data_IF_178630021130
#
_entry.id   IF_178630021130
#
_cell.length_a   1.000
_cell.length_b   1.000
_cell.length_c   1.000
_cell.angle_alpha   90.00
_cell.angle_beta   90.00
_cell.angle_gamma   90.00
#
_symmetry.space_group_name_H-M   'P 1'
#
loop_
_entity.id
_entity.type
_entity.pdbx_description
1 polymer ?
#
# COMPACT_ATOMS: atom_id res chain seq x y z
N UNK A 1 -53.55 -12.66 23.19
CA UNK A 1 -52.01 -12.11 23.78
C UNK A 1 -50.78 -13.23 23.27
N UNK A 2 -50.87 -13.67 23.00
CA UNK A 2 -49.75 -15.43 22.34
C UNK A 2 -49.26 -14.58 21.26
N UNK A 3 -50.47 -14.61 20.27
CA UNK A 3 -49.69 -14.31 18.69
C UNK A 3 -48.92 -12.56 18.39
N UNK A 4 -49.04 -11.95 19.82
CA UNK A 4 -48.24 -11.03 20.10
C UNK A 4 -47.09 -11.31 20.35
N UNK A 5 -46.84 -11.97 21.49
CA UNK A 5 -45.88 -12.57 22.04
C UNK A 5 -44.88 -12.62 21.32
N UNK A 6 -45.21 -14.16 20.10
CA UNK A 6 -44.48 -14.50 19.36
C UNK A 6 -43.71 -13.80 18.33
N UNK A 7 -44.59 -13.00 17.78
CA UNK A 7 -44.15 -11.38 16.52
C UNK A 7 -43.21 -11.21 16.99
N UNK A 8 -43.20 -10.81 18.33
CA UNK A 8 -42.45 -10.03 19.00
C UNK A 8 -40.76 -10.52 19.23
N UNK A 9 -40.92 -11.80 19.73
CA UNK A 9 -39.61 -12.80 20.02
C UNK A 9 -39.24 -12.89 18.69
N UNK A 10 -40.08 -13.57 17.43
CA UNK A 10 -39.40 -13.68 15.93
C UNK A 10 -38.34 -12.15 15.46
N UNK A 11 -39.34 -11.42 15.85
CA UNK A 11 -38.71 -9.42 15.78
C UNK A 11 -37.44 -9.34 16.55
N UNK A 12 -37.19 -9.67 18.05
CA UNK A 12 -35.81 -9.82 18.83
C UNK A 12 -34.83 -10.66 18.21
N UNK A 13 -35.49 -11.68 17.89
CA UNK A 13 -34.49 -13.16 17.26
C UNK A 13 -33.55 -12.72 16.11
N UNK A 14 -34.65 -11.82 14.90
CA UNK A 14 -34.51 -11.24 13.67
C UNK A 14 -32.96 -10.01 13.84
N UNK A 15 -33.32 -9.47 15.20
CA UNK A 15 -32.58 -7.90 15.24
C UNK A 15 -31.11 -8.53 15.75
N UNK A 16 -31.28 -9.63 16.84
CA UNK A 16 -30.09 -10.52 17.52
C UNK A 16 -29.12 -10.97 16.52
N UNK A 17 -29.74 -11.99 15.29
CA UNK A 17 -29.13 -12.21 14.28
C UNK A 17 -27.90 -11.50 12.91
N UNK A 18 -28.82 -10.02 12.75
CA UNK A 18 -28.41 -9.01 12.21
C UNK A 18 -27.11 -8.43 12.77
N UNK A 19 -27.51 -8.37 14.10
CA UNK A 19 -25.95 -7.93 15.08
C UNK A 19 -25.22 -8.88 15.23
N UNK A 20 -25.01 -10.27 14.74
CA UNK A 20 -24.14 -10.95 14.80
C UNK A 20 -23.62 -11.23 13.74
N UNK A 21 -23.97 -10.31 12.47
CA UNK A 21 -23.07 -10.24 10.78
C UNK A 21 -22.33 -9.22 10.89
N UNK A 22 -22.49 -8.53 11.58
CA UNK A 22 -21.26 -7.16 11.60
C UNK A 22 -20.10 -7.18 12.22
N UNK A 23 -19.59 -8.54 12.93
CA UNK A 23 -18.84 -8.29 13.78
C UNK A 23 -17.37 -8.86 13.06
N UNK A 24 -17.48 -9.55 11.72
CA UNK A 24 -16.25 -9.52 10.95
C UNK A 24 -15.92 -9.08 9.90
N UNK A 25 -16.14 -7.89 9.81
CA UNK A 25 -14.52 -7.43 9.28
C UNK A 25 -13.55 -7.19 9.98
N UNK A 26 -12.83 -7.92 9.65
CA UNK A 26 -11.19 -8.03 10.19
C UNK A 26 -10.58 -6.95 8.94
N UNK A 27 -10.25 -5.96 9.33
CA UNK A 27 -9.45 -5.25 8.19
C UNK A 27 -8.17 -6.53 8.49
N UNK A 28 -8.10 -6.82 6.91
CA UNK A 28 -7.24 -7.37 6.36
C UNK A 28 -5.55 -6.46 6.18
N UNK A 29 -5.33 -6.47 7.43
CA UNK A 29 -3.76 -6.23 7.42
C UNK A 29 -3.51 -7.52 7.27
N UNK A 30 -2.03 -7.08 6.25
CA UNK A 30 -0.93 -7.62 6.03
C UNK A 30 -0.57 -8.67 6.88
N UNK A 31 -0.60 -9.83 7.43
CA UNK A 31 -0.24 -10.47 8.32
C UNK A 31 1.47 -10.80 8.12
N UNK A 32 2.30 -10.58 6.90
CA UNK A 32 3.57 -10.22 6.87
C UNK A 32 4.37 -9.58 7.27
N UNK A 33 5.36 -10.01 7.67
CA UNK A 33 5.89 -8.79 9.18
C UNK A 33 6.76 -7.86 8.19
N UNK A 34 6.58 -6.73 8.85
CA UNK A 34 6.89 -5.41 8.20
C UNK A 34 8.80 -4.82 8.53
N UNK A 35 9.22 -4.74 7.50
CA UNK A 35 10.79 -4.12 7.90
C UNK A 35 10.52 -2.49 8.60
N UNK A 36 11.55 -2.33 9.10
CA UNK A 36 11.67 -1.05 9.58
C UNK A 36 12.06 0.18 8.18
N UNK A 37 11.35 0.91 8.29
CA UNK A 37 11.82 1.78 7.24
C UNK A 37 13.05 2.82 8.01
N UNK A 38 14.38 2.84 7.06
CA UNK A 38 15.06 3.69 7.96
C UNK A 38 14.59 5.32 8.03
N UNK A 39 15.02 5.70 9.04
CA UNK A 39 14.75 7.39 9.63
C UNK A 39 15.40 8.00 8.83
N UNK A 40 15.10 8.97 7.52
CA UNK A 40 15.85 9.52 6.92
C UNK A 40 15.36 11.51 6.77
N UNK A 41 14.42 11.73 7.86
CA UNK A 41 13.73 12.90 7.91
C UNK A 41 14.28 14.39 8.18
N UNK A 42 15.50 13.59 8.56
CA UNK A 42 16.45 15.15 8.32
C UNK A 42 17.55 14.88 7.36
N UNK A 43 18.11 13.47 6.30
CA UNK A 43 18.41 13.81 5.25
C UNK A 43 17.97 14.39 4.61
N UNK A 44 18.38 15.59 4.07
CA UNK A 44 17.69 16.77 2.68
C UNK A 44 18.06 15.82 1.52
N UNK A 45 19.34 15.26 0.72
CA UNK A 45 19.87 14.72 0.44
C UNK A 45 18.87 13.43 -0.15
N UNK A 46 18.50 12.04 1.12
CA UNK A 46 17.60 11.13 0.65
C UNK A 46 15.99 12.00 0.53
N UNK A 47 15.69 12.87 1.05
CA UNK A 47 14.03 13.38 0.81
C UNK A 47 14.19 13.85 -0.57
N UNK A 48 14.87 14.93 -0.67
CA UNK A 48 14.96 15.05 -2.33
C UNK A 48 15.41 13.92 -3.23
N UNK A 49 16.00 13.23 -3.10
CA UNK A 49 16.40 11.85 -4.01
C UNK A 49 14.60 10.89 -4.01
N UNK A 50 14.17 10.82 -2.56
CA UNK A 50 12.65 10.62 -2.19
C UNK A 50 11.35 11.01 -3.58
N UNK A 51 11.82 12.77 -3.33
CA UNK A 51 10.95 12.84 -4.21
C UNK A 51 11.18 13.09 -5.48
N UNK A 52 12.31 13.00 -6.26
CA UNK A 52 12.60 12.64 -7.51
C UNK A 52 11.76 11.03 -7.95
N UNK A 53 11.86 10.07 -7.21
CA UNK A 53 11.63 9.08 -7.37
C UNK A 53 9.59 8.58 -7.46
N UNK A 54 9.01 9.46 -6.35
CA UNK A 54 8.17 9.87 -6.63
C UNK A 54 7.57 10.02 -7.42
N UNK A 55 7.35 11.48 -8.21
CA UNK A 55 7.55 12.13 -9.14
C UNK A 55 7.58 10.95 -10.67
N UNK A 56 9.30 10.42 -10.29
CA UNK A 56 9.07 9.85 -11.99
C UNK A 56 8.50 8.15 -12.23
N UNK A 57 8.45 7.97 -10.57
CA UNK A 57 7.87 6.43 -10.57
C UNK A 57 6.23 5.87 -10.39
N UNK A 58 6.21 7.02 -9.16
CA UNK A 58 4.92 7.08 -8.47
C UNK A 58 3.77 7.70 -9.25
N UNK A 59 4.26 9.08 -9.35
CA UNK A 59 3.20 10.04 -10.42
C UNK A 59 2.75 9.85 -11.33
N UNK A 60 3.07 9.00 -12.15
CA UNK A 60 2.68 8.13 -13.25
C UNK A 60 1.41 7.46 -13.16
N UNK A 61 1.12 7.21 -11.88
CA UNK A 61 -0.39 6.10 -12.12
C UNK A 61 -1.08 6.44 -10.88
N UNK A 62 -0.74 7.27 -9.56
CA UNK A 62 -1.32 7.64 -8.33
C UNK A 62 -1.07 9.16 -8.47
N UNK A 63 -2.27 9.44 -8.14
CA UNK A 63 -1.97 11.25 -7.91
C UNK A 63 -1.81 10.99 -6.27
N UNK A 64 -1.39 12.67 -6.21
CA UNK A 64 -1.30 13.17 -4.52
C UNK A 64 -2.31 14.12 -4.58
N UNK A 65 -3.48 14.22 -4.77
CA UNK A 65 -4.04 15.31 -4.69
C UNK A 65 -4.35 16.60 -3.73
N UNK A 66 -4.19 16.18 -2.74
CA UNK A 66 -4.21 17.16 -1.21
C UNK A 66 -2.38 17.41 -1.01
N UNK A 67 -1.86 17.15 -2.57
CA UNK A 67 0.01 17.86 -1.93
C UNK A 67 0.00 19.08 -3.24
N UNK A 68 0.67 20.27 -3.20
CA UNK A 68 1.07 20.92 -4.37
C UNK A 68 2.46 20.40 -4.62
N UNK A 69 2.86 21.01 -5.69
CA UNK A 69 4.65 20.71 -6.04
C UNK A 69 5.24 21.83 -5.29
N UNK A 70 5.01 22.47 -4.43
CA UNK A 70 5.60 24.01 -3.38
C UNK A 70 5.47 23.28 -2.23
N UNK A 71 5.51 22.18 -2.30
CA UNK A 71 5.85 21.42 -0.52
C UNK A 71 6.86 21.36 -0.61
N UNK A 72 7.58 20.64 -2.08
CA UNK A 72 8.37 20.29 -1.66
C UNK A 72 9.90 21.17 -2.04
N UNK A 73 9.60 22.87 -1.45
CA UNK A 73 10.64 23.85 -1.02
C UNK A 73 10.41 23.39 0.55
N UNK A 74 9.97 22.38 1.13
CA UNK A 74 9.95 22.27 2.60
C UNK A 74 11.26 21.05 3.00
N UNK A 75 11.89 20.49 1.72
CA UNK A 75 12.79 19.54 1.88
C UNK A 75 13.88 20.28 0.85
N UNK A 76 14.15 21.84 0.81
CA UNK A 76 14.92 22.40 0.27
C UNK A 76 15.33 22.88 -1.11
N UNK A 77 13.91 22.47 -1.91
CA UNK A 77 14.30 22.55 -3.31
C UNK A 77 13.41 23.77 -3.34
N UNK A 78 14.08 24.75 -4.82
CA UNK A 78 13.73 25.89 -4.85
C UNK A 78 12.47 25.84 -6.08
N UNK A 79 11.94 26.99 -5.90
CA UNK A 79 11.08 27.09 -7.27
C UNK A 79 11.62 26.45 -8.66
N UNK A 80 12.02 27.04 -9.11
CA UNK A 80 13.39 26.67 -10.42
C UNK A 80 13.45 25.11 -10.27
N UNK A 81 14.26 24.82 -9.21
CA UNK A 81 14.59 23.43 -9.02
C UNK A 81 13.61 22.42 -9.20
N UNK A 82 12.33 22.90 -8.59
CA UNK A 82 11.01 21.55 -8.72
C UNK A 82 10.30 22.52 -10.53
N UNK A 83 10.33 23.35 -10.89
CA UNK A 83 9.95 23.26 -12.36
C UNK A 83 10.77 22.56 -13.56
N UNK A 84 12.03 22.40 -13.16
CA UNK A 84 12.67 22.37 -14.18
C UNK A 84 13.00 20.64 -14.25
N UNK A 85 12.79 20.08 -13.24
CA UNK A 85 13.43 18.36 -12.48
C UNK A 85 12.27 17.76 -12.14
N UNK A 86 10.78 18.53 -11.60
CA UNK A 86 10.02 17.73 -11.22
C UNK A 86 8.14 18.35 -11.77
N UNK A 87 8.17 19.56 -12.07
CA UNK A 87 7.33 20.24 -12.59
C UNK A 87 6.07 19.17 -13.60
N UNK A 88 6.27 17.52 -13.60
CA UNK A 88 5.67 17.24 -15.01
C UNK A 88 4.53 17.29 -15.62
N UNK A 89 3.01 17.17 -14.55
CA UNK A 89 2.23 16.96 -14.06
C UNK A 89 1.49 18.38 -13.76
N UNK A 90 1.86 19.68 -14.02
CA UNK A 90 1.29 20.77 -13.71
C UNK A 90 2.32 21.73 -14.47
N UNK A 91 1.96 22.72 -14.91
CA UNK A 91 2.42 24.04 -15.31
C UNK A 91 3.30 25.15 -14.56
N UNK A 92 2.54 25.34 -13.02
CA UNK A 92 3.40 25.91 -12.06
C UNK A 92 3.57 25.43 -10.80
N UNK A 93 4.37 25.67 -9.18
CA UNK A 93 4.56 25.34 -8.25
C UNK A 93 3.66 24.88 -7.46
N UNK A 94 2.15 25.97 -8.17
CA UNK A 94 1.02 25.97 -6.72
C UNK A 94 0.03 24.79 -7.37
N UNK A 95 0.24 24.07 -8.24
CA UNK A 95 -0.65 23.59 -8.79
C UNK A 95 0.03 21.89 -8.25
N UNK A 96 -1.63 20.99 -8.39
CA UNK A 96 -1.56 19.49 -7.43
C UNK A 96 -0.97 18.57 -8.24
N UNK A 97 -0.01 17.47 -7.69
CA UNK A 97 -0.07 16.60 -8.11
C UNK A 97 -1.15 15.44 -8.38
N UNK A 98 -1.48 15.80 -9.58
CA UNK A 98 -3.09 15.01 -10.47
C UNK A 98 -2.06 14.86 -11.50
N UNK A 99 -2.65 13.74 -11.82
CA UNK A 99 -2.53 12.40 -13.03
C UNK A 99 -3.44 12.70 -14.03
N UNK A 100 -3.54 12.29 -15.05
CA UNK A 100 -4.55 12.54 -16.45
C UNK A 100 -5.26 10.85 -16.15
N UNK A 101 -4.62 9.82 -15.57
CA UNK A 101 -5.25 8.69 -15.92
C UNK A 101 -6.81 8.88 -15.13
N UNK A 102 -8.05 8.51 -15.36
CA UNK A 102 -9.25 8.73 -14.57
C UNK A 102 -9.19 7.21 -13.92
N UNK A 103 -10.04 6.84 -12.47
CA UNK A 103 -10.62 5.60 -11.98
C UNK A 103 -10.77 4.58 -13.16
N UNK A 104 -11.73 4.80 -14.06
CA UNK A 104 -12.01 4.00 -14.97
C UNK A 104 -10.95 3.14 -15.80
N UNK A 105 -10.11 4.24 -16.13
CA UNK A 105 -8.75 4.01 -16.88
C UNK A 105 -8.10 2.65 -15.97
N UNK A 106 -7.40 3.17 -14.77
CA UNK A 106 -7.12 2.75 -13.94
C UNK A 106 -7.50 1.44 -13.33
N UNK A 107 -9.06 1.24 -13.40
CA UNK A 107 -9.59 -0.11 -13.26
C UNK A 107 -9.71 -1.32 -14.35
N UNK A 108 -9.49 -0.20 -15.59
CA UNK A 108 -9.32 -1.16 -16.51
C UNK A 108 -7.98 -1.71 -17.34
N UNK A 109 -6.94 -0.95 -17.06
CA UNK A 109 -6.00 -1.46 -17.09
C UNK A 109 -5.44 -2.31 -15.69
N UNK A 110 -5.42 -2.10 -14.79
CA UNK A 110 -4.88 -3.02 -13.57
C UNK A 110 -5.93 -4.20 -12.64
N UNK A 111 -7.12 -3.97 -13.28
CA UNK A 111 -8.02 -4.37 -12.08
C UNK A 111 -9.00 -4.02 -11.28
N UNK A 112 -8.19 -2.64 -10.67
CA UNK A 112 -8.70 -1.32 -9.77
C UNK A 112 -7.86 -0.03 -9.92
N UNK A 113 -8.35 0.68 -9.38
CA UNK A 113 -8.12 1.82 -9.76
C UNK A 113 -7.14 2.27 -9.01
N UNK A 114 -5.59 2.64 -9.09
CA UNK A 114 -4.48 3.26 -8.02
C UNK A 114 -4.98 4.41 -7.16
N UNK A 115 -4.67 4.00 -5.58
CA UNK A 115 -5.17 4.63 -4.53
C UNK A 115 -4.57 6.29 -4.78
N UNK A 116 -4.86 7.38 -4.29
CA UNK A 116 -4.21 8.52 -4.39
C UNK A 116 -3.36 8.21 -2.63
N UNK A 117 -2.18 9.32 -3.55
CA UNK A 117 -0.99 8.58 -2.09
C UNK A 117 -0.90 10.33 -1.46
N UNK A 118 -1.53 10.74 -1.12
CA UNK A 118 -1.53 12.13 -0.66
C UNK A 118 -1.44 12.04 1.04
N UNK A 119 -2.26 10.72 1.42
CA UNK A 119 -2.31 10.32 3.10
C UNK A 119 -1.96 8.90 3.54
N UNK A 120 -1.36 8.58 1.90
CA UNK A 120 -1.14 6.97 2.21
C UNK A 120 -0.35 6.12 3.49
N UNK A 121 0.65 6.50 3.97
CA UNK A 121 1.69 6.13 4.77
C UNK A 121 0.82 6.84 6.14
N UNK A 122 -0.13 7.38 6.50
CA UNK A 122 -1.10 7.82 7.51
C UNK A 122 -2.24 6.18 7.66
N UNK A 123 -2.90 6.27 6.65
CA UNK A 123 -4.02 5.11 6.20
C UNK A 123 -3.46 3.84 6.06
N UNK A 124 -1.73 3.88 6.10
CA UNK A 124 -1.14 2.93 6.46
C UNK A 124 -1.16 2.70 8.14
N UNK A 125 -0.76 3.70 8.59
CA UNK A 125 -0.43 3.00 10.22
C UNK A 125 -1.55 2.62 11.31
N UNK A 126 -1.31 2.04 11.97
CA UNK A 126 -2.20 1.25 12.66
C UNK A 126 -1.88 2.20 14.33
N UNK A 127 -3.08 2.27 14.74
CA UNK A 127 -3.04 3.11 16.44
C UNK A 127 -1.88 2.13 17.42
N UNK A 128 -2.07 1.29 17.04
CA UNK A 128 -0.55 0.75 18.11
C UNK A 128 0.31 -0.47 17.35
N UNK A 129 0.32 0.21 16.17
CA UNK A 129 1.72 -1.18 15.38
C UNK A 129 2.48 -0.38 15.01
N UNK A 130 3.14 -0.67 13.69
CA UNK A 130 4.17 -0.34 12.81
C UNK A 130 3.58 0.84 12.20
N UNK A 131 4.48 2.23 12.07
CA UNK A 131 4.20 3.34 10.93
C UNK A 131 3.87 2.95 9.54
N UNK A 132 2.73 3.78 8.95
CA UNK A 132 2.51 3.07 7.83
C UNK A 132 3.73 3.48 6.64
N UNK A 133 4.65 4.40 7.06
CA UNK A 133 6.21 4.36 6.44
C UNK A 133 6.89 2.68 5.96
N UNK A 134 6.80 2.07 7.17
CA UNK A 134 7.37 0.35 7.20
C UNK A 134 6.41 -0.04 6.57
N UNK A 135 4.97 0.42 6.28
CA UNK A 135 4.41 -0.87 5.30
C UNK A 135 4.48 -0.55 4.20
N UNK A 136 5.00 0.89 3.30
CA UNK A 136 5.17 1.10 1.88
C UNK A 136 6.45 0.73 1.71
N UNK A 137 7.23 0.99 3.07
CA UNK A 137 8.69 0.40 2.47
C UNK A 137 9.14 -0.89 2.58
N UNK A 138 8.48 -1.91 3.12
CA UNK A 138 8.07 -3.09 2.92
C UNK A 138 7.96 -3.70 1.63
N UNK A 139 6.02 -3.22 1.18
CA UNK A 139 5.02 -3.18 -0.26
C UNK A 139 6.83 -2.87 -1.01
N UNK A 140 7.33 -2.03 -1.48
CA UNK A 140 8.28 -1.81 -2.53
C UNK A 140 9.12 -2.54 -2.60
N UNK A 141 9.84 -3.33 -1.46
CA UNK A 141 10.73 -4.35 -1.40
C UNK A 141 10.39 -5.72 -1.57
N UNK A 142 8.76 -5.81 -1.62
CA UNK A 142 8.35 -7.13 -1.44
C UNK A 142 8.04 -8.09 -2.80
N UNK A 143 8.40 -7.16 -3.96
CA UNK A 143 7.52 -7.62 -5.15
C UNK A 143 8.59 -8.22 -5.68
N UNK A 144 8.11 -9.69 -6.07
CA UNK A 144 8.90 -10.81 -7.08
C UNK A 144 7.61 -11.25 -8.43
N UNK A 145 9.06 -11.51 -8.90
CA UNK A 145 8.04 -12.12 -10.52
C UNK A 145 7.43 -13.41 -10.54
N UNK A 146 5.84 -13.41 -10.86
CA UNK A 146 5.03 -14.18 -10.93
C UNK A 146 3.72 -14.34 -12.08
N UNK A 147 4.70 -15.08 -13.08
CA UNK A 147 4.34 -15.39 -14.27
C UNK A 147 2.56 -15.76 -14.33
N UNK A 148 1.47 -15.95 -13.42
CA UNK A 148 0.36 -16.17 -12.93
C UNK A 148 -0.33 -14.89 -12.92
N UNK A 149 0.10 -13.89 -12.69
CA UNK A 149 -0.64 -12.31 -12.72
C UNK A 149 -0.21 -11.59 -14.45
N UNK A 150 -1.21 -11.22 -13.93
CA UNK A 150 -1.57 -10.27 -15.55
C UNK A 150 -0.47 -9.21 -15.73
N UNK A 151 -0.09 -8.56 -14.66
CA UNK A 151 1.25 -7.59 -14.67
C UNK A 151 2.49 -8.77 -15.04
N UNK A 152 2.68 -9.64 -14.55
CA UNK A 152 3.83 -10.45 -14.49
C UNK A 152 4.76 -10.28 -13.42
N UNK A 153 4.12 -9.27 -11.84
CA UNK A 153 4.44 -9.12 -10.68
C UNK A 153 3.38 -9.60 -9.81
N UNK A 154 3.68 -10.18 -8.28
CA UNK A 154 3.37 -10.19 -7.26
C UNK A 154 3.66 -9.73 -6.19
N UNK A 155 3.34 -9.11 -5.00
CA UNK A 155 4.05 -8.82 -3.94
C UNK A 155 3.85 -9.88 -2.29
N UNK A 156 4.44 -9.47 -1.60
CA UNK A 156 4.64 -10.60 -0.57
C UNK A 156 4.13 -9.82 0.75
N UNK A 157 3.50 -8.53 0.79
CA UNK A 157 2.86 -8.19 1.32
C UNK A 157 1.79 -7.27 1.34
N UNK A 158 1.80 -7.90 -0.03
CA UNK A 158 0.37 -7.14 -0.54
C UNK A 158 -0.20 -8.52 -1.67
N UNK A 159 -0.36 -9.74 -1.58
CA UNK A 159 -0.67 -10.63 -2.46
C UNK A 159 -2.09 -10.26 -3.42
N UNK A 160 -1.17 -10.41 -4.62
CA UNK A 160 -2.29 -10.41 -5.99
C UNK A 160 -2.27 -9.23 -6.05
N UNK A 161 -1.74 -7.93 -5.73
CA UNK A 161 -1.12 -6.72 -6.15
C UNK A 161 -1.21 -6.48 -7.82
N UNK A 162 -2.53 -5.70 -8.07
CA UNK A 162 -2.82 -5.07 -9.56
C UNK A 162 -1.65 -4.16 -10.02
N UNK A 163 -1.05 -3.66 -9.00
CA UNK A 163 0.06 -2.38 -9.27
C UNK A 163 1.48 -3.74 -9.84
N UNK A 164 2.05 -3.29 -11.12
CA UNK A 164 3.23 -3.75 -11.58
C UNK A 164 4.36 -3.34 -10.53
N UNK A 165 5.43 -4.09 -10.32
CA UNK A 165 6.82 -3.59 -9.70
C UNK A 165 7.51 -2.79 -10.60
N UNK A 166 7.12 -1.19 -10.65
CA UNK A 166 7.78 -0.20 -10.71
C UNK A 166 9.22 0.33 -10.75
N UNK A 167 9.80 -0.72 -9.36
CA UNK A 167 11.38 -0.28 -9.12
C UNK A 167 11.99 -1.35 -9.61
N UNK A 168 11.76 -2.05 -10.61
CA UNK A 168 12.33 -3.02 -10.86
C UNK A 168 13.50 -2.82 -11.80
N UNK A 169 14.01 -1.80 -12.52
CA UNK A 169 15.19 -1.33 -13.24
C UNK A 169 16.37 -1.21 -11.76
N UNK A 170 15.71 -0.82 -10.43
CA UNK A 170 16.57 -0.17 -9.89
C UNK A 170 16.84 -0.89 -8.84
N UNK A 171 16.26 -1.59 -7.96
CA UNK A 171 16.33 -3.19 -7.64
C UNK A 171 16.43 -4.31 -8.00
N UNK A 172 16.49 -4.75 -9.48
CA UNK A 172 16.73 -6.34 -9.99
C UNK A 172 15.30 -7.13 -10.53
N UNK A 173 15.17 -7.97 -11.01
CA UNK A 173 14.02 -9.07 -10.78
C UNK A 173 14.18 -9.68 -9.53
N UNK A 174 13.36 -10.30 -9.28
CA UNK A 174 13.39 -11.23 -8.12
C UNK A 174 12.40 -12.35 -8.25
N UNK A 175 12.79 -13.30 -7.69
CA UNK A 175 12.23 -14.56 -7.49
C UNK A 175 11.45 -14.88 -6.61
N UNK A 176 10.27 -15.46 -6.29
CA UNK A 176 9.81 -16.63 -5.23
C UNK A 176 10.95 -17.68 -5.10
N UNK A 177 11.67 -18.15 -4.82
CA UNK A 177 12.23 -19.43 -4.72
C UNK A 177 11.53 -20.46 -3.72
N UNK A 178 10.93 -20.17 -2.59
CA UNK A 178 9.53 -20.88 -2.06
C UNK A 178 9.00 -20.23 -0.82
N UNK A 179 7.89 -20.53 -0.82
CA UNK A 179 6.88 -19.87 0.43
C UNK A 179 6.99 -21.18 1.41
N UNK A 180 7.76 -21.36 2.24
CA UNK A 180 7.14 -22.47 3.29
C UNK A 180 6.62 -22.06 4.50
N UNK A 181 5.20 -22.35 4.78
CA UNK A 181 5.19 -22.42 6.02
C UNK A 181 4.84 -23.81 6.56
N UNK A 182 5.70 -23.75 8.18
CA UNK A 182 5.52 -24.55 8.67
C UNK A 182 4.92 -23.79 10.14
N UNK A 183 4.38 -25.18 11.06
CA UNK A 183 3.80 -24.92 12.16
C UNK A 183 5.11 -24.51 13.06
N UNK A 184 4.79 -23.62 14.47
CA UNK A 184 5.90 -23.77 15.57
C UNK A 184 5.30 -23.52 16.74
N UNK A 185 6.12 -24.04 17.80
CA UNK A 185 5.41 -24.24 18.70
C UNK A 185 5.54 -22.95 19.45
N UNK A 186 4.87 -22.19 20.34
CA UNK A 186 4.87 -20.54 20.61
C UNK A 186 4.14 -20.79 21.69
N UNK A 187 4.37 -20.49 22.64
CA UNK A 187 3.63 -20.18 24.10
C UNK A 187 2.94 -21.70 24.34
N UNK A 188 3.19 -22.70 24.32
CA UNK A 188 2.16 -23.77 24.00
C UNK A 188 1.55 -23.72 23.01
N UNK A 189 1.24 -22.91 22.10
CA UNK A 189 0.35 -23.18 20.91
C UNK A 189 1.13 -23.61 19.89
N UNK A 190 0.91 -24.31 19.02
CA UNK A 190 1.12 -24.55 17.96
C UNK A 190 0.57 -23.61 16.55
N UNK A 191 1.43 -22.32 16.02
CA UNK A 191 1.03 -21.04 14.93
C UNK A 191 1.82 -21.30 13.48
N UNK A 192 1.19 -20.93 12.50
CA UNK A 192 1.64 -20.78 11.40
C UNK A 192 2.58 -19.86 11.53
N UNK A 193 3.94 -20.33 11.00
CA UNK A 193 5.12 -18.81 10.58
C UNK A 193 4.70 -19.11 9.20
N UNK A 194 5.09 -18.11 8.62
CA UNK A 194 5.98 -18.08 7.19
C UNK A 194 7.57 -17.62 7.17
N UNK A 195 8.24 -18.93 6.82
CA UNK A 195 9.82 -18.31 6.43
C UNK A 195 9.41 -17.83 4.93
N UNK A 196 9.61 -16.31 4.67
CA UNK A 196 10.13 -15.44 3.82
C UNK A 196 11.54 -16.10 3.39
N UNK A 197 11.70 -17.14 2.74
CA UNK A 197 13.21 -17.44 1.91
C UNK A 197 13.75 -16.36 1.29
N UNK A 198 14.42 -16.31 1.21
CA UNK A 198 15.69 -15.45 0.34
C UNK A 198 15.30 -15.17 -0.76
N UNK A 199 15.11 -14.15 -1.48
CA UNK A 199 14.99 -13.45 -3.04
C UNK A 199 16.12 -13.74 -3.51
N UNK A 200 16.31 -14.85 -4.51
CA UNK A 200 17.72 -14.61 -5.17
C UNK A 200 17.84 -13.48 -6.46
N UNK A 201 18.65 -12.94 -6.20
CA UNK A 201 18.94 -12.00 -6.90
C UNK A 201 20.21 -12.59 -8.30
N UNK A 202 19.87 -12.61 -9.24
CA UNK A 202 20.40 -12.78 -10.82
C UNK A 202 21.14 -11.71 -10.87
#
# INVERSE_FOLDING_TARGET
PERNVMKMMNKLLGALALSLTCSLAVAAGSDYPLDTAPNKLNDQAALQNGAKIFVNHCLNCHSAKSLRYNKLREIGLTDQQIKESLLFTGEKVGDMMTIAMTKEDGTNWFGAAPPDLSVIARARSTNAGPPGGDYIYTYMRTFYRDMTQPTGWNNLAFPNAGMPHVMWEQQGPRELTSTLIHQVPKDGEMVWEKITKQYDTE
#
